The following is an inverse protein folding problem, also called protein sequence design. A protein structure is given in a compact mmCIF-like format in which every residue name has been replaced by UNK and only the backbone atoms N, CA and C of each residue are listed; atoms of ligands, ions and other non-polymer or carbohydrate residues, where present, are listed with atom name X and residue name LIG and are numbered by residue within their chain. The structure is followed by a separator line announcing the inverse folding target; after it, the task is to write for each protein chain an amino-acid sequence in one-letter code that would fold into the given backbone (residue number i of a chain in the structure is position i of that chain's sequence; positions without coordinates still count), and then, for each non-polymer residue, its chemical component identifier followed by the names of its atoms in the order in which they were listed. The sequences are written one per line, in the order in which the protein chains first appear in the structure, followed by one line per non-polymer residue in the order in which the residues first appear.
data_IF_946186255310
#
_entry.id   IF_946186255310
#
_cell.length_a   1.000
_cell.length_b   1.000
_cell.length_c   1.000
_cell.angle_alpha   90.00
_cell.angle_beta   90.00
_cell.angle_gamma   90.00
#
_symmetry.space_group_name_H-M   'P 1'
#
loop_
_entity.id
_entity.type
_entity.pdbx_description
1 polymer ?
#
# COMPACT_ATOMS: atom_id res chain seq x y z
N UNK A 1 0.32 15.31 -9.23
CA UNK A 1 0.75 14.12 -10.78
C UNK A 1 2.41 13.73 -11.11
N UNK A 2 3.06 12.83 -11.38
CA UNK A 2 4.63 12.89 -11.34
C UNK A 2 4.64 13.24 -13.35
N UNK A 3 5.15 14.23 -13.53
CA UNK A 3 5.48 14.31 -15.09
C UNK A 3 7.52 13.52 -15.13
N UNK A 4 7.23 12.22 -15.97
CA UNK A 4 8.49 11.83 -16.37
C UNK A 4 8.56 11.31 -17.30
N UNK A 5 9.82 11.33 -18.36
CA UNK A 5 9.92 10.67 -19.70
C UNK A 5 9.27 10.58 -20.24
N UNK A 6 8.33 12.26 -20.58
CA UNK A 6 7.41 12.18 -21.70
C UNK A 6 6.44 11.67 -20.48
N UNK A 7 5.74 11.28 -19.70
CA UNK A 7 4.83 10.52 -19.32
C UNK A 7 3.87 11.32 -17.97
N UNK A 8 2.67 11.48 -17.81
CA UNK A 8 1.99 11.98 -16.57
C UNK A 8 1.31 11.48 -16.42
N UNK A 9 1.82 10.92 -14.98
CA UNK A 9 1.41 9.57 -13.90
C UNK A 9 0.55 10.49 -12.48
N UNK A 10 -0.40 9.63 -12.60
CA UNK A 10 -1.37 9.95 -11.37
C UNK A 10 -0.51 9.88 -10.05
N UNK A 11 -0.35 10.91 -9.16
CA UNK A 11 0.68 10.86 -7.89
C UNK A 11 0.58 9.97 -6.86
N UNK A 12 -0.59 9.32 -6.36
CA UNK A 12 -1.00 8.52 -5.87
C UNK A 12 -1.12 6.71 -6.58
N UNK A 13 -0.79 6.50 -7.67
CA UNK A 13 -0.15 5.67 -8.50
C UNK A 13 1.38 5.51 -9.00
N UNK A 14 1.90 6.75 -8.61
CA UNK A 14 3.16 6.71 -9.31
C UNK A 14 4.21 5.74 -8.11
N UNK A 15 5.26 5.20 -8.52
CA UNK A 15 6.28 4.26 -7.85
C UNK A 15 7.57 4.27 -8.79
N UNK A 16 8.23 4.78 -7.81
CA UNK A 16 9.76 4.50 -8.49
C UNK A 16 10.14 3.52 -8.56
N UNK A 17 10.46 2.69 -9.59
CA UNK A 17 10.65 1.19 -10.15
C UNK A 17 12.15 0.93 -10.05
N UNK A 18 12.73 1.67 -10.59
CA UNK A 18 14.39 1.38 -11.22
C UNK A 18 15.00 2.58 -9.98
N UNK A 19 16.39 2.27 -9.78
CA UNK A 19 17.25 3.34 -9.10
C UNK A 19 18.57 3.80 -10.25
N UNK A 20 18.74 3.14 -11.19
CA UNK A 20 19.69 3.18 -12.20
C UNK A 20 19.25 4.10 -13.72
N UNK A 21 18.72 3.33 -13.60
CA UNK A 21 17.85 3.60 -15.43
C UNK A 21 16.99 4.87 -15.36
N UNK A 22 17.19 6.02 -16.24
CA UNK A 22 16.32 7.23 -16.06
C UNK A 22 15.24 7.39 -16.18
N UNK A 23 14.12 5.65 -16.87
CA UNK A 23 12.93 5.77 -16.57
C UNK A 23 12.52 5.05 -14.95
N UNK A 24 12.93 6.29 -14.26
CA UNK A 24 12.83 5.32 -12.62
C UNK A 24 11.27 5.34 -12.34
N UNK A 25 10.12 6.08 -12.89
CA UNK A 25 9.09 6.36 -12.47
C UNK A 25 7.99 5.42 -13.55
N UNK A 26 7.36 4.32 -12.60
CA UNK A 26 5.90 3.65 -13.45
C UNK A 26 4.40 3.92 -12.89
N UNK A 27 3.70 3.36 -12.95
CA UNK A 27 2.23 3.32 -12.63
C UNK A 27 1.80 1.77 -12.16
N UNK A 28 1.26 1.79 -11.29
CA UNK A 28 0.61 0.80 -10.84
C UNK A 28 -1.15 0.41 -11.28
N UNK A 29 -1.28 -0.28 -11.82
CA UNK A 29 -2.76 -0.63 -11.98
C UNK A 29 -4.03 0.35 -12.79
N UNK A 30 -3.26 1.45 -12.89
CA UNK A 30 -3.84 2.90 -13.83
C UNK A 30 -3.10 3.31 -15.07
N UNK A 31 -3.86 3.55 -16.21
CA UNK A 31 -2.88 4.21 -17.26
C UNK A 31 -2.48 5.98 -16.62
N UNK A 32 -1.98 6.18 -17.86
CA UNK A 32 -0.92 7.50 -17.95
C UNK A 32 -2.65 8.13 -18.17
N UNK A 33 -2.48 9.78 -17.61
CA UNK A 33 -2.77 11.05 -17.64
C UNK A 33 -3.02 11.15 -19.04
N UNK A 34 -1.40 11.61 -19.51
CA UNK A 34 -1.48 12.32 -20.83
C UNK A 34 0.15 11.32 -20.75
N UNK A 35 0.31 11.88 -22.21
CA UNK A 35 1.89 11.87 -22.68
C UNK A 35 2.48 13.20 -23.84
N UNK A 36 3.99 13.12 -23.00
CA UNK A 36 4.10 14.43 -24.10
C UNK A 36 4.67 13.52 -25.24
N UNK A 37 4.80 14.27 -26.25
CA UNK A 37 5.21 13.85 -27.63
C UNK A 37 5.11 15.34 -28.96
N UNK A 38 5.90 15.47 -29.24
CA UNK A 38 6.51 16.14 -30.27
C UNK A 38 6.41 17.84 -29.83
N UNK A 39 6.43 17.90 -28.52
CA UNK A 39 6.00 19.42 -28.21
C UNK A 39 4.54 19.23 -27.54
N UNK A 40 3.55 18.19 -28.12
CA UNK A 40 2.35 18.51 -27.95
C UNK A 40 1.98 17.43 -26.62
N UNK A 41 0.97 18.15 -25.75
CA UNK A 41 0.04 16.58 -24.58
C UNK A 41 -0.83 16.42 -25.19
N UNK A 42 -1.13 14.98 -25.15
CA UNK A 42 -1.41 14.26 -25.52
C UNK A 42 -2.50 13.30 -24.73
N UNK A 43 -3.69 14.24 -23.80
CA UNK A 43 -4.44 13.91 -22.69
C UNK A 43 -5.40 12.74 -22.73
N UNK A 44 -5.17 11.80 -21.98
CA UNK A 44 -6.21 10.48 -22.50
C UNK A 44 -7.17 10.50 -20.87
N UNK A 45 -6.93 10.92 -19.78
CA UNK A 45 -7.97 11.19 -18.66
C UNK A 45 -7.95 12.69 -17.92
N UNK A 46 -9.33 13.44 -18.14
CA UNK A 46 -9.31 14.41 -17.35
C UNK A 46 -9.40 13.93 -15.74
N UNK A 47 -8.87 14.93 -15.57
CA UNK A 47 -8.96 14.94 -13.69
C UNK A 47 -9.75 15.91 -13.08
N UNK A 48 -10.80 15.04 -12.35
CA UNK A 48 -11.53 16.57 -11.82
C UNK A 48 -10.38 17.29 -10.99
N UNK A 49 -10.72 18.49 -11.34
CA UNK A 49 -9.98 19.67 -10.13
C UNK A 49 -10.41 19.99 -8.93
N UNK A 50 -10.30 20.11 -7.77
CA UNK A 50 -10.67 20.62 -6.89
C UNK A 50 -10.82 22.09 -6.55
N UNK A 51 -11.76 22.67 -6.88
CA UNK A 51 -11.82 24.43 -6.80
C UNK A 51 -11.02 24.85 -6.11
N UNK A 52 -10.47 24.79 -5.61
CA UNK A 52 -8.80 25.35 -4.29
C UNK A 52 -8.13 24.07 -4.21
N UNK A 53 -6.62 24.72 -4.26
CA UNK A 53 -5.34 23.70 -3.77
C UNK A 53 -6.04 23.34 -2.13
N UNK A 54 -5.76 21.93 -1.80
CA UNK A 54 -5.68 21.72 -0.26
C UNK A 54 -4.35 21.15 -0.44
N UNK A 55 -3.38 21.83 0.90
CA UNK A 55 -2.48 21.42 1.32
C UNK A 55 -2.44 20.70 2.64
N UNK A 56 -1.77 19.32 2.42
CA UNK A 56 -1.63 18.43 4.11
C UNK A 56 -0.22 18.59 4.11
N UNK A 57 -0.07 19.35 5.33
CA UNK A 57 1.70 19.63 5.83
C UNK A 57 2.05 19.06 7.44
N UNK A 58 1.15 17.59 7.68
CA UNK A 58 1.28 16.97 8.84
C UNK A 58 0.65 15.82 8.77
N UNK A 59 1.36 14.35 8.97
CA UNK A 59 1.34 13.33 8.85
C UNK A 59 1.38 12.55 10.50
N UNK A 60 0.44 11.82 10.62
CA UNK A 60 0.88 10.82 11.61
C UNK A 60 2.23 9.89 11.83
N UNK A 61 3.06 9.92 12.81
CA UNK A 61 4.49 9.78 12.97
C UNK A 61 4.09 8.17 13.14
N UNK A 62 3.14 7.84 13.87
CA UNK A 62 2.66 6.74 14.99
C UNK A 62 1.98 5.60 14.28
N UNK A 63 2.62 4.91 12.67
CA UNK A 63 1.94 4.35 11.60
C UNK A 63 3.05 3.10 11.48
N UNK A 64 3.53 1.91 11.38
CA UNK A 64 3.85 0.87 11.39
C UNK A 64 3.84 0.63 10.20
N UNK A 65 4.64 -0.19 9.43
CA UNK A 65 5.02 -1.16 8.44
C UNK A 65 5.43 -2.46 8.75
N UNK A 66 4.94 -3.37 8.48
CA UNK A 66 5.63 -4.78 8.58
C UNK A 66 4.93 -5.53 7.33
N UNK A 67 6.26 -5.98 6.91
CA UNK A 67 6.22 -6.82 5.48
C UNK A 67 6.45 -8.67 5.79
N UNK A 68 5.45 -8.95 5.67
CA UNK A 68 5.57 -10.62 6.33
C UNK A 68 7.10 -11.47 5.17
N UNK A 69 7.55 -11.63 5.88
CA UNK A 69 8.92 -12.93 5.28
C UNK A 69 7.96 -14.24 5.74
N UNK A 70 8.61 -15.45 4.74
CA UNK A 70 8.33 -16.90 5.66
C UNK A 70 9.39 -16.40 6.88
N UNK A 71 8.76 -17.69 8.29
CA UNK A 71 8.87 -17.54 9.53
C UNK A 71 8.82 -15.65 10.03
N UNK A 72 8.01 -15.08 9.71
CA UNK A 72 7.64 -13.81 10.31
C UNK A 72 6.86 -14.11 11.70
N UNK A 73 7.25 -13.62 12.88
CA UNK A 73 6.85 -13.95 13.84
C UNK A 73 5.51 -12.74 14.81
N UNK A 74 4.32 -13.95 14.72
CA UNK A 74 2.99 -12.65 15.38
C UNK A 74 3.34 -11.46 16.41
N UNK A 75 4.02 -12.05 17.68
CA UNK A 75 4.76 -11.07 18.07
C UNK A 75 5.40 -9.45 18.30
N UNK A 76 6.11 -9.63 16.71
CA UNK A 76 6.72 -8.67 16.15
C UNK A 76 5.11 -7.80 15.71
N UNK A 77 4.46 -8.03 15.33
CA UNK A 77 2.99 -7.35 14.82
C UNK A 77 2.45 -7.06 16.29
N UNK A 78 2.65 -7.89 17.10
CA UNK A 78 2.11 -7.22 18.40
C UNK A 78 2.63 -6.44 19.36
N UNK A 79 4.26 -6.43 19.19
CA UNK A 79 4.87 -4.82 18.93
C UNK A 79 4.70 -4.06 18.85
N UNK A 80 4.88 -3.61 17.38
CA UNK A 80 4.26 -2.72 16.99
C UNK A 80 3.07 -2.35 17.06
N UNK A 81 2.05 -2.63 17.23
CA UNK A 81 0.84 -2.41 17.37
C UNK A 81 0.85 -1.76 18.85
N UNK A 82 1.66 -2.47 19.53
CA UNK A 82 1.70 -1.96 21.53
C UNK A 82 2.32 -0.09 20.89
N UNK A 83 2.92 0.35 20.27
CA UNK A 83 3.98 1.46 19.84
C UNK A 83 3.32 1.95 19.14
N UNK A 84 2.79 1.98 18.43
CA UNK A 84 2.10 2.33 17.54
C UNK A 84 0.46 2.62 17.44
N UNK A 85 -0.17 3.43 16.69
CA UNK A 85 -1.56 3.78 16.68
C UNK A 85 -2.31 2.74 15.23
N UNK A 86 -1.78 2.70 14.34
CA UNK A 86 -1.38 2.24 13.27
C UNK A 86 -0.67 1.29 12.25
N UNK A 87 -1.03 -0.26 11.99
CA UNK A 87 -0.09 -1.11 11.28
C UNK A 87 -0.64 -1.40 10.26
N UNK A 88 0.19 -1.21 9.03
CA UNK A 88 0.15 -1.80 7.75
C UNK A 88 0.56 -3.27 7.87
N UNK A 89 -0.18 -3.57 7.38
CA UNK A 89 0.61 -5.83 7.24
C UNK A 89 0.74 -5.78 5.45
N UNK A 90 2.06 -5.78 4.78
CA UNK A 90 1.57 -6.67 3.43
C UNK A 90 1.87 -7.70 3.75
N UNK A 91 0.77 -8.59 3.28
CA UNK A 91 0.73 -9.67 2.87
C UNK A 91 0.95 -10.50 2.28
N UNK A 92 1.50 -11.78 2.19
CA UNK A 92 1.44 -12.71 0.90
C UNK A 92 0.46 -12.90 0.15
N UNK A 93 1.07 -13.09 -1.52
CA UNK A 93 -0.42 -12.87 -2.56
C UNK A 93 -1.51 -12.08 -2.13
N UNK A 94 -2.75 -12.61 -2.39
CA UNK A 94 -4.18 -12.09 -2.25
C UNK A 94 -4.33 -11.64 -0.86
N UNK A 95 -3.57 -11.82 0.10
CA UNK A 95 -3.60 -11.51 1.39
C UNK A 95 -3.45 -12.57 2.36
N UNK A 96 -2.45 -13.56 2.28
CA UNK A 96 -2.17 -14.71 3.17
C UNK A 96 -1.76 -14.33 4.17
N UNK A 97 -2.14 -14.82 5.34
CA UNK A 97 -1.09 -14.21 7.07
C UNK A 97 -0.48 -15.98 7.21
N UNK A 98 0.56 -15.64 8.21
CA UNK A 98 0.55 -17.16 8.51
C UNK A 98 -0.23 -17.57 9.78
N UNK A 99 -0.46 -18.61 9.63
CA UNK A 99 -0.67 -19.57 11.02
C UNK A 99 -0.47 -20.63 10.80
N UNK A 100 0.07 -20.90 11.85
CA UNK A 100 0.87 -22.47 11.99
C UNK A 100 1.11 -22.08 13.58
N UNK A 101 1.20 -23.71 14.34
CA UNK A 101 1.14 -23.68 15.90
C UNK A 101 2.41 -22.79 16.63
N UNK A 102 1.34 -21.88 17.82
CA UNK A 102 2.12 -21.02 18.43
C UNK A 102 2.79 -19.78 17.79
N UNK A 103 2.15 -19.52 16.05
CA UNK A 103 2.49 -18.07 15.23
C UNK A 103 1.11 -17.91 14.96
N UNK A 104 0.50 -17.04 15.88
CA UNK A 104 -1.13 -17.09 15.51
C UNK A 104 -1.38 -15.59 15.44
N UNK A 105 -0.70 -14.70 13.96
CA UNK A 105 -1.24 -13.59 13.34
C UNK A 105 -2.87 -13.06 13.82
N UNK A 106 -3.50 -14.02 13.74
CA UNK A 106 -5.00 -13.61 13.57
C UNK A 106 -5.61 -12.91 14.98
N UNK A 107 -4.91 -14.02 15.76
CA UNK A 107 -5.38 -13.15 17.08
C UNK A 107 -4.51 -12.04 18.19
N UNK A 108 -3.67 -11.42 17.68
CA UNK A 108 -2.86 -10.54 17.63
C UNK A 108 -3.63 -8.97 16.74
N UNK A 109 -3.49 -9.22 15.83
CA UNK A 109 -4.11 -8.03 14.93
C UNK A 109 -6.11 -8.37 15.74
N UNK A 110 -6.54 -9.35 15.99
CA UNK A 110 -7.72 -9.05 16.76
C UNK A 110 -7.50 -7.96 18.03
N UNK A 111 -6.87 -8.65 18.74
CA UNK A 111 -7.04 -8.48 20.19
C UNK A 111 -6.18 -6.56 19.84
N UNK A 112 -4.86 -6.13 18.62
CA UNK A 112 -4.99 -4.95 18.32
C UNK A 112 -5.90 -4.20 18.00
N UNK A 113 -7.24 -4.71 17.40
CA UNK A 113 -8.23 -3.90 16.95
C UNK A 113 -9.04 -3.44 17.66
N UNK A 114 -9.01 -4.42 19.01
CA UNK A 114 -10.11 -4.80 20.06
C UNK A 114 -9.56 -3.18 20.73
N UNK A 115 -8.19 -3.15 21.02
CA UNK A 115 -7.70 -1.98 21.83
C UNK A 115 -7.81 -0.69 20.94
N UNK A 116 -8.33 -0.67 19.92
CA UNK A 116 -8.77 0.79 19.68
C UNK A 116 -7.12 0.68 18.43
N UNK A 117 -6.78 0.01 18.24
CA UNK A 117 -5.42 0.16 17.11
C UNK A 117 -6.54 -0.14 15.29
N UNK A 118 -5.45 0.72 14.09
CA UNK A 118 -6.10 0.29 13.10
C UNK A 118 -5.19 -0.07 12.21
N UNK A 119 -5.62 -1.16 11.87
CA UNK A 119 -4.87 -2.67 10.93
C UNK A 119 -5.12 -2.45 9.17
N UNK A 120 -4.33 -1.99 8.70
CA UNK A 120 -4.53 -1.75 6.90
C UNK A 120 -3.73 -2.97 6.72
N UNK A 121 -4.80 -3.78 6.12
CA UNK A 121 -4.05 -5.11 5.10
C UNK A 121 -3.94 -4.65 3.70
N UNK A 122 -2.37 -5.14 3.25
CA UNK A 122 -2.06 -4.83 1.87
C UNK A 122 -1.50 -5.80 1.22
N UNK A 123 -1.41 -6.07 0.21
CA UNK A 123 -0.16 -7.73 -0.26
C UNK A 123 0.64 -6.26 -1.23
N UNK A 124 2.03 -7.64 -0.97
CA UNK A 124 3.01 -7.78 -1.53
C UNK A 124 3.39 -7.53 -3.15
N UNK A 125 2.56 -8.33 -3.38
CA UNK A 125 2.23 -7.80 -5.10
C UNK A 125 1.43 -7.15 -5.45
N UNK A 126 2.40 -6.13 -6.63
CA UNK A 126 2.29 -4.87 -6.35
C UNK A 126 1.20 -4.88 -7.84
N UNK A 127 0.84 -6.07 -8.46
CA UNK A 127 -0.80 -5.95 -9.86
C UNK A 127 -1.68 -6.80 -8.57
N UNK A 128 -2.92 -6.23 -9.32
CA UNK A 128 -4.05 -7.02 -9.15
C UNK A 128 -4.81 -6.78 -7.75
N UNK A 129 -4.06 -6.23 -6.47
CA UNK A 129 -4.24 -6.09 -5.21
C UNK A 129 -4.88 -7.07 -4.42
N UNK A 130 -5.30 -6.92 -3.03
CA UNK A 130 -5.58 -8.07 -1.96
C UNK A 130 -7.16 -8.18 -2.12
N UNK A 131 -7.19 -9.11 -2.02
CA UNK A 131 -8.91 -10.00 -1.45
C UNK A 131 -8.54 -10.78 -0.59
N UNK A 132 -8.93 -10.54 0.81
CA UNK A 132 -9.17 -11.05 1.83
C UNK A 132 -9.61 -12.04 1.82
N UNK A 133 -11.36 -12.27 1.39
CA UNK A 133 -12.01 -13.14 1.20
C UNK A 133 -11.30 -14.48 0.82
N UNK A 134 -10.35 -14.27 0.04
CA UNK A 134 -10.22 -15.62 -0.85
C UNK A 134 -9.33 -16.80 0.26
N UNK A 135 -8.72 -16.33 1.35
CA UNK A 135 -8.77 -17.31 2.24
C UNK A 135 -9.17 -17.68 3.24
N UNK A 136 -9.36 -18.95 3.87
CA UNK A 136 -9.70 -18.86 5.37
C UNK A 136 -9.83 -17.97 6.52
N UNK A 137 -8.57 -17.53 6.70
CA UNK A 137 -7.66 -16.30 7.41
C UNK A 137 -8.83 -15.09 7.38
N UNK A 138 -8.96 -14.69 6.00
CA UNK A 138 -9.75 -13.69 5.48
C UNK A 138 -11.05 -13.53 5.90
N UNK A 139 -12.03 -14.67 6.08
CA UNK A 139 -13.09 -14.85 6.43
C UNK A 139 -13.85 -14.47 8.03
N UNK A 140 -12.25 -14.45 8.86
CA UNK A 140 -12.59 -14.12 10.22
C UNK A 140 -12.02 -12.41 10.55
N UNK A 141 -11.50 -11.97 9.90
CA UNK A 141 -11.55 -10.75 9.57
C UNK A 141 -12.89 -9.43 8.84
#
# INVERSE_FOLDING_TARGET
MIVFNGKVIQGTRACKTRTKSYEAFSRINYPYLAVLQDGCILQYIENACLPEPVFYDTLDERVALLKLIPGARAELAGWMLRHNDALILESFGVGGIPSYDGNDFLSVLEEGIEGGKTVVLTTQVQNEGSNVGVYQVGHKI
#
